data_IF_092938248053
#
_entry.id   IF_092938248053
#
_cell.length_a   1.000
_cell.length_b   1.000
_cell.length_c   1.000
_cell.angle_alpha   90.00
_cell.angle_beta   90.00
_cell.angle_gamma   90.00
#
_symmetry.space_group_name_H-M   'P 1'
#
loop_
_entity.id
_entity.type
_entity.pdbx_description
1 polymer ?
#
# COMPACT_ATOMS: atom_id res chain seq x y z
N UNK A 1 -13.15 -16.21 -1.91
CA UNK A 1 -13.20 -15.54 -1.27
C UNK A 1 -12.03 -14.30 -1.99
N UNK A 2 -11.87 -13.15 -1.98
CA UNK A 2 -11.03 -12.31 -2.31
C UNK A 2 -9.65 -12.24 -1.49
N UNK A 3 -9.02 -11.94 -2.79
CA UNK A 3 -7.34 -12.33 -2.21
C UNK A 3 -6.94 -10.47 -1.10
N UNK A 4 -6.87 -10.32 0.07
CA UNK A 4 -6.58 -9.43 0.28
C UNK A 4 -4.82 -8.72 0.41
N UNK A 5 -4.72 -7.31 -0.34
CA UNK A 5 -3.16 -6.75 -0.34
C UNK A 5 -3.22 -5.94 0.97
N UNK A 6 -2.05 -6.52 1.57
CA UNK A 6 -1.69 -4.88 2.58
C UNK A 6 -0.81 -3.89 2.19
N UNK A 7 -1.33 -2.74 1.99
CA UNK A 7 -0.79 -1.44 1.04
C UNK A 7 0.38 -1.09 2.75
N UNK A 8 1.32 -1.53 3.46
CA UNK A 8 1.95 -0.63 4.04
C UNK A 8 2.67 0.60 3.58
N UNK A 9 2.71 2.21 4.12
CA UNK A 9 2.94 2.94 3.63
C UNK A 9 3.55 3.91 4.50
N UNK A 10 4.74 5.15 4.18
CA UNK A 10 4.62 6.15 4.64
C UNK A 10 4.38 7.22 3.75
N UNK A 11 3.78 8.10 4.30
CA UNK A 11 3.28 9.80 3.61
C UNK A 11 4.58 10.15 3.24
N UNK A 12 5.82 10.56 3.19
CA UNK A 12 7.04 10.68 3.61
C UNK A 12 7.59 10.37 2.76
N UNK A 13 7.63 9.17 2.04
CA UNK A 13 7.85 8.18 0.82
C UNK A 13 7.23 8.33 -0.10
N UNK A 14 8.75 8.86 -1.16
CA UNK A 14 8.33 9.76 -2.84
C UNK A 14 8.05 8.10 -3.37
N UNK A 15 8.36 6.63 -3.39
CA UNK A 15 8.19 5.35 -3.42
C UNK A 15 7.34 4.99 -3.01
N UNK A 16 6.64 5.02 -1.96
CA UNK A 16 5.27 4.77 -1.87
C UNK A 16 3.70 5.46 -2.12
N UNK A 17 4.35 6.83 -3.13
CA UNK A 17 3.52 7.47 -3.32
C UNK A 17 3.29 7.03 -5.05
N UNK A 18 4.32 6.49 -5.50
CA UNK A 18 4.54 6.00 -6.70
C UNK A 18 3.85 4.74 -6.59
N UNK A 19 3.84 3.88 -5.09
CA UNK A 19 3.28 2.49 -5.57
C UNK A 19 1.62 2.60 -5.38
N UNK A 20 1.60 4.01 -4.18
CA UNK A 20 -0.25 4.43 -3.76
C UNK A 20 -0.69 4.33 -5.33
N UNK A 21 -0.30 5.23 -6.86
CA UNK A 21 -1.24 5.36 -7.57
C UNK A 21 -1.05 4.33 -8.61
N UNK A 22 -0.46 3.05 -8.42
CA UNK A 22 -0.92 1.81 -8.73
C UNK A 22 -1.65 0.77 -8.33
N UNK A 23 -2.31 1.32 -7.14
CA UNK A 23 -3.01 0.09 -6.17
C UNK A 23 -4.67 -0.02 -7.06
N UNK A 24 -4.82 1.24 -7.29
CA UNK A 24 -6.39 0.84 -7.61
C UNK A 24 -6.16 0.05 -8.87
N UNK A 25 -5.35 0.15 -10.02
CA UNK A 25 -5.32 -0.40 -10.88
C UNK A 25 -4.92 -2.41 -10.69
N UNK A 26 -3.98 -2.35 -9.72
CA UNK A 26 -3.84 -3.97 -9.14
C UNK A 26 -4.77 -4.31 -8.57
N UNK A 27 -5.88 -3.76 -7.89
CA UNK A 27 -6.87 -4.02 -7.28
C UNK A 27 -7.74 -4.23 -8.51
N UNK A 28 -7.91 -3.50 -9.19
CA UNK A 28 -8.82 -4.10 -10.68
C UNK A 28 -8.36 -4.79 -11.88
N UNK A 29 -7.23 -5.78 -11.65
CA UNK A 29 -7.13 -6.63 -12.55
C UNK A 29 -6.91 -7.95 -11.87
N UNK A 30 -6.45 -7.83 -10.48
CA UNK A 30 -6.59 -9.19 -9.33
C UNK A 30 -8.32 -9.37 -8.85
N UNK A 31 -8.81 -8.56 -8.96
CA UNK A 31 -9.53 -9.14 -7.89
C UNK A 31 -9.42 -8.79 -6.14
N UNK A 32 -8.59 -7.89 -5.94
CA UNK A 32 -7.98 -8.11 -4.71
C UNK A 32 -8.37 -6.65 -4.07
N UNK A 33 -8.95 -6.97 -3.02
CA UNK A 33 -9.01 -6.08 -1.85
C UNK A 33 -7.88 -4.91 -1.19
N UNK A 34 -8.06 -4.31 -1.17
CA UNK A 34 -6.59 -3.14 -0.44
C UNK A 34 -6.92 -2.90 0.92
N UNK A 35 -6.16 -3.44 1.71
CA UNK A 35 -6.00 -2.74 3.01
C UNK A 35 -4.81 -1.87 3.05
N UNK A 36 -5.72 -0.35 3.27
CA UNK A 36 -4.36 0.67 3.93
C UNK A 36 -3.75 0.69 4.94
N UNK A 37 -2.79 0.44 5.38
CA UNK A 37 -1.72 0.55 6.38
C UNK A 37 -1.05 1.50 6.78
N UNK A 38 -1.49 2.84 6.90
CA UNK A 38 -0.43 4.00 7.58
C UNK A 38 0.66 3.06 8.31
N UNK A 39 1.93 3.66 8.04
CA UNK A 39 3.22 3.98 9.04
C UNK A 39 4.03 4.96 9.00
N UNK A 40 4.72 4.98 10.07
CA UNK A 40 6.26 5.71 9.94
C UNK A 40 7.35 5.02 9.96
N UNK A 41 8.03 5.41 9.32
CA UNK A 41 9.05 4.52 8.89
C UNK A 41 10.17 4.76 10.05
N UNK A 42 10.31 5.60 10.72
CA UNK A 42 11.44 6.00 12.00
C UNK A 42 10.74 5.54 12.91
N UNK A 43 9.79 5.05 13.19
CA UNK A 43 9.29 3.94 14.31
C UNK A 43 9.88 2.33 13.76
N UNK A 44 9.92 2.45 12.86
CA UNK A 44 10.36 0.92 12.49
C UNK A 44 12.22 0.25 11.94
N UNK A 45 12.67 1.30 11.65
CA UNK A 45 14.00 1.43 11.95
C UNK A 45 14.52 1.52 13.39
N UNK A 46 14.05 1.70 14.30
CA UNK A 46 14.47 1.37 15.73
C UNK A 46 14.67 0.26 16.55
#
# INVERSE_FOLDING_TARGET
MPKRLEFWFDVGSPTAYLAHTQMPGIAARTGAEIAWKPMLLGGVFK
#
